data_IF_577607133369
#
_entry.id   IF_577607133369
#
_cell.length_a   1.000
_cell.length_b   1.000
_cell.length_c   1.000
_cell.angle_alpha   90.00
_cell.angle_beta   90.00
_cell.angle_gamma   90.00
#
_symmetry.space_group_name_H-M   'P 1'
#
loop_
_entity.id
_entity.type
_entity.pdbx_description
1 polymer ?
#
# COMPACT_ATOMS: atom_id res chain seq x y z
N UNK A 1 -10.14 -12.45 26.87
CA UNK A 1 -10.08 -12.79 25.66
C UNK A 1 -11.41 -13.10 24.73
N UNK A 2 -11.90 -12.10 23.99
CA UNK A 2 -13.33 -12.54 22.83
C UNK A 2 -12.27 -11.36 22.36
N UNK A 3 -11.84 -12.54 20.71
CA UNK A 3 -11.62 -12.17 19.47
C UNK A 3 -12.67 -11.44 18.56
N UNK A 4 -12.51 -10.18 18.06
CA UNK A 4 -13.34 -9.71 17.09
C UNK A 4 -12.81 -9.71 16.10
N UNK A 5 -12.20 -10.90 15.29
CA UNK A 5 -12.21 -10.98 13.88
C UNK A 5 -13.32 -10.60 13.30
N UNK A 6 -13.16 -9.21 12.49
CA UNK A 6 -14.22 -9.05 11.51
C UNK A 6 -14.36 -9.92 10.40
N UNK A 7 -14.58 -10.72 9.88
CA UNK A 7 -14.41 -11.60 9.19
C UNK A 7 -14.39 -11.96 7.36
N UNK A 8 -14.41 -10.39 7.35
CA UNK A 8 -14.10 -9.65 5.89
C UNK A 8 -12.56 -8.56 6.09
N UNK A 9 -12.28 -8.21 6.95
CA UNK A 9 -11.43 -7.43 6.82
C UNK A 9 -10.31 -7.43 5.21
N UNK A 10 -10.85 -6.52 4.27
CA UNK A 10 -9.90 -6.85 3.00
C UNK A 10 -8.30 -6.63 2.77
N UNK A 11 -7.71 -7.22 2.65
CA UNK A 11 -6.38 -7.03 2.56
C UNK A 11 -5.79 -6.35 1.59
N UNK A 12 -5.29 -5.27 1.71
CA UNK A 12 -3.99 -4.68 0.70
C UNK A 12 -2.97 -4.71 0.98
N UNK A 13 -1.74 -4.80 -0.13
CA UNK A 13 -0.65 -4.74 0.00
C UNK A 13 -0.01 -3.63 -1.46
N UNK A 14 0.60 -3.25 -0.89
CA UNK A 14 1.48 -1.77 -1.26
C UNK A 14 3.08 -2.06 -1.79
N UNK A 15 3.02 -1.75 -3.18
CA UNK A 15 4.45 -1.96 -3.74
C UNK A 15 4.85 -0.45 -4.49
N UNK A 16 6.19 -0.36 -4.47
CA UNK A 16 6.59 1.06 -4.78
C UNK A 16 7.82 1.01 -5.48
N UNK A 17 7.75 1.33 -6.93
CA UNK A 17 8.73 1.36 -8.08
C UNK A 17 8.77 2.93 -8.60
N UNK A 18 9.54 3.62 -7.62
CA UNK A 18 9.58 5.28 -8.30
C UNK A 18 10.58 5.78 -7.20
N UNK A 19 10.38 7.20 -7.54
CA UNK A 19 11.39 7.96 -6.91
C UNK A 19 10.60 8.56 -5.00
N UNK A 20 11.33 9.46 -4.27
CA UNK A 20 10.89 9.62 -3.28
C UNK A 20 9.12 10.12 -2.96
N UNK A 21 8.74 10.63 -3.91
CA UNK A 21 7.67 11.46 -4.09
C UNK A 21 6.15 10.06 -3.90
N UNK A 22 7.17 8.94 -4.65
CA UNK A 22 5.72 7.92 -4.83
C UNK A 22 6.20 6.93 -3.35
N UNK A 23 7.05 6.78 -3.02
CA UNK A 23 7.28 6.61 -1.52
C UNK A 23 6.19 7.18 -0.85
N UNK A 24 6.35 9.00 -0.61
CA UNK A 24 5.44 9.68 0.20
C UNK A 24 4.13 9.28 -0.09
N UNK A 25 3.75 9.06 -1.22
CA UNK A 25 2.42 9.04 -1.85
C UNK A 25 1.69 7.61 -1.05
N UNK A 26 2.70 6.27 -0.82
CA UNK A 26 2.65 5.41 -0.79
C UNK A 26 2.06 5.46 0.68
N UNK A 27 2.85 6.07 1.52
CA UNK A 27 2.48 6.25 3.14
C UNK A 27 1.57 6.53 3.50
N UNK A 28 1.21 7.95 2.59
CA UNK A 28 -0.34 8.33 2.60
C UNK A 28 -1.06 7.31 2.19
N UNK A 29 -1.17 6.59 1.45
CA UNK A 29 -2.33 5.42 0.70
C UNK A 29 -2.43 4.35 2.28
N UNK A 30 -1.20 4.43 2.34
CA UNK A 30 -0.85 2.93 3.51
C UNK A 30 -2.08 3.49 4.87
N UNK A 31 -1.86 4.64 5.32
CA UNK A 31 -2.35 5.61 6.38
C UNK A 31 -3.94 5.64 5.65
N UNK A 32 -4.36 6.13 5.22
CA UNK A 32 -5.78 6.30 4.58
C UNK A 32 -6.19 4.23 4.74
N UNK A 33 -6.12 3.58 4.00
CA UNK A 33 -6.33 1.91 4.07
C UNK A 33 -6.39 1.67 5.25
N UNK A 34 -5.58 1.95 6.34
CA UNK A 34 -5.88 1.86 7.68
C UNK A 34 -6.95 2.67 8.43
N UNK A 35 -7.13 4.13 8.40
CA UNK A 35 -8.09 4.68 8.40
C UNK A 35 -9.78 3.99 8.34
N UNK A 36 -9.80 3.05 6.74
CA UNK A 36 -11.15 2.92 6.57
C UNK A 36 -11.12 1.60 6.46
N UNK A 37 -10.50 0.71 7.77
CA UNK A 37 -10.32 -0.60 8.24
C UNK A 37 -9.93 -1.91 7.14
N UNK A 38 -9.15 -1.36 6.29
CA UNK A 38 -8.13 -2.17 5.38
C UNK A 38 -7.05 -2.76 6.12
N UNK A 39 -6.63 -4.04 6.04
CA UNK A 39 -5.66 -4.71 6.70
C UNK A 39 -4.62 -4.47 5.46
N UNK A 40 -3.56 -3.92 6.25
CA UNK A 40 -2.09 -3.99 4.97
C UNK A 40 -1.30 -4.80 5.30
N UNK A 41 -1.06 -5.96 4.85
CA UNK A 41 0.14 -6.76 4.81
C UNK A 41 1.06 -6.46 3.87
N UNK A 42 2.62 -7.02 3.73
CA UNK A 42 3.71 -7.39 3.44
C UNK A 42 3.01 -7.61 1.94
N UNK A 43 4.04 -7.69 0.95
CA UNK A 43 3.67 -7.85 -0.74
C UNK A 43 4.18 -9.15 -0.86
N UNK A 44 4.49 -10.22 -0.40
CA UNK A 44 4.80 -11.50 -0.04
C UNK A 44 3.78 -12.31 0.30
N UNK A 45 2.92 -11.73 1.24
CA UNK A 45 1.73 -12.39 1.85
C UNK A 45 0.54 -12.20 1.14
N UNK A 46 -0.32 -13.05 0.56
CA UNK A 46 -1.59 -12.71 -0.06
C UNK A 46 -2.22 -12.13 0.48
N UNK A 47 -2.51 -11.03 -1.00
CA UNK A 47 -3.84 -9.70 -0.28
C UNK A 47 -4.85 -9.75 -1.34
N UNK A 48 -5.97 -9.02 -0.66
CA UNK A 48 -7.04 -9.46 -1.88
C UNK A 48 -6.68 -8.19 -3.06
N UNK A 49 -6.58 -7.09 -2.51
CA UNK A 49 -5.95 -5.74 -3.62
C UNK A 49 -4.35 -5.52 -3.60
N UNK A 50 -4.08 -5.80 -4.54
CA UNK A 50 -2.35 -5.40 -4.75
C UNK A 50 -2.71 -3.73 -5.61
N UNK A 51 -1.55 -2.77 -4.89
CA UNK A 51 -1.28 -1.49 -5.35
C UNK A 51 0.04 -1.27 -5.96
N UNK A 52 0.40 -1.49 -6.66
CA UNK A 52 1.96 -1.19 -6.99
C UNK A 52 1.89 0.78 -7.82
N UNK A 53 2.62 1.11 -7.03
CA UNK A 53 2.56 2.75 -7.36
C UNK A 53 3.65 2.86 -8.22
N UNK A 54 3.72 3.22 -9.39
CA UNK A 54 4.90 3.51 -10.18
C UNK A 54 5.00 4.78 -11.21
N UNK A 55 6.07 5.18 -10.89
CA UNK A 55 6.11 6.62 -12.56
C UNK A 55 7.30 5.99 -13.48
N UNK A 56 6.48 6.79 -14.62
CA UNK A 56 7.86 6.04 -15.89
C UNK A 56 8.79 7.15 -15.93
N UNK A 57 8.96 7.29 -14.37
CA UNK A 57 10.89 8.10 -14.63
C UNK A 57 11.43 8.12 -15.43
N UNK A 58 11.16 9.09 -17.02
CA UNK A 58 12.42 9.37 -18.20
C UNK A 58 13.56 9.98 -16.99
N UNK A 59 14.78 9.63 -17.38
CA UNK A 59 15.95 9.97 -17.07
C UNK A 59 15.84 11.91 -16.68
N UNK A 60 15.25 12.20 -17.34
CA UNK A 60 14.91 13.66 -16.53
C UNK A 60 14.63 14.39 -15.21
N UNK A 61 13.94 13.47 -14.52
CA UNK A 61 13.32 13.77 -13.65
C UNK A 61 14.68 14.15 -12.25
N UNK A 62 15.68 13.29 -12.44
CA UNK A 62 17.02 13.44 -11.47
C UNK A 62 17.64 14.62 -12.06
N UNK A 63 17.49 15.66 -12.73
CA UNK A 63 18.13 17.15 -12.72
C UNK A 63 17.87 17.76 -12.07
#
# INVERSE_FOLDING_TARGET
>A
MSGVRSPNSIKISFYTLGCRLNQAETEKMVKEAMSRNFYVVDFRNKADIYIINTCSVTALADR
#
